data_IF_183797623198
#
_entry.id   IF_183797623198
#
_cell.length_a   1.000
_cell.length_b   1.000
_cell.length_c   1.000
_cell.angle_alpha   90.00
_cell.angle_beta   90.00
_cell.angle_gamma   90.00
#
_symmetry.space_group_name_H-M   'P 1'
#
loop_
_entity.id
_entity.type
_entity.pdbx_description
1 polymer ?
#
# COMPACT_ATOMS: atom_id res chain seq x y z
N UNK A 1 19.84 11.49 -7.65
CA UNK A 1 21.12 11.25 -9.10
C UNK A 1 22.04 10.03 -8.73
N UNK A 2 22.82 10.59 -7.67
CA UNK A 2 24.00 9.92 -7.60
C UNK A 2 23.72 8.19 -7.89
N UNK A 3 24.81 7.09 -8.10
CA UNK A 3 25.22 6.11 -8.29
C UNK A 3 23.16 5.57 -9.35
N UNK A 4 22.65 6.69 -10.51
CA UNK A 4 21.76 6.52 -10.96
C UNK A 4 22.13 6.06 -12.09
N UNK A 5 21.55 4.31 -12.66
CA UNK A 5 21.70 4.05 -13.84
C UNK A 5 20.17 4.27 -15.22
N UNK A 6 20.65 4.94 -15.78
CA UNK A 6 19.95 6.21 -16.61
C UNK A 6 19.86 5.75 -18.15
N UNK A 7 18.37 5.64 -18.72
CA UNK A 7 18.33 5.43 -20.21
C UNK A 7 17.71 6.95 -20.34
N UNK A 8 18.49 7.34 -21.61
CA UNK A 8 18.06 8.62 -22.71
C UNK A 8 18.11 8.04 -24.03
N UNK A 9 16.64 9.08 -24.39
CA UNK A 9 16.07 8.59 -25.75
C UNK A 9 14.69 9.73 -25.92
N UNK A 10 14.15 9.54 -26.79
CA UNK A 10 13.05 10.19 -27.75
C UNK A 10 12.97 9.74 -29.27
N UNK A 11 11.81 10.54 -29.63
CA UNK A 11 12.18 10.44 -31.28
C UNK A 11 12.59 11.74 -31.99
N UNK A 12 13.52 12.27 -32.91
CA UNK A 12 13.63 13.72 -33.28
C UNK A 12 13.41 13.06 -35.25
N UNK A 13 12.37 14.04 -35.88
CA UNK A 13 12.51 13.99 -36.91
C UNK A 13 11.81 12.65 -37.65
N UNK A 14 11.24 11.92 -36.71
CA UNK A 14 10.54 10.57 -37.18
C UNK A 14 11.82 9.82 -36.75
N UNK A 15 13.17 10.05 -36.12
CA UNK A 15 14.27 9.06 -36.00
C UNK A 15 14.33 9.00 -34.40
N UNK A 16 14.46 7.61 -33.90
CA UNK A 16 14.54 7.48 -32.38
C UNK A 16 16.24 7.84 -32.43
N UNK A 17 16.23 8.42 -30.82
CA UNK A 17 17.31 8.96 -30.17
C UNK A 17 17.85 7.91 -28.92
N UNK A 18 18.82 7.46 -28.41
CA UNK A 18 18.12 6.26 -27.74
C UNK A 18 20.01 6.25 -27.06
N UNK A 19 20.18 6.64 -25.62
CA UNK A 19 22.01 5.93 -25.04
C UNK A 19 21.62 5.57 -23.29
N UNK A 20 22.40 4.61 -23.22
CA UNK A 20 22.68 4.30 -21.61
C UNK A 20 23.54 5.41 -20.75
N UNK A 21 23.34 5.83 -19.93
CA UNK A 21 24.07 6.82 -19.16
C UNK A 21 23.83 6.36 -17.57
N UNK A 22 24.95 6.89 -16.71
CA UNK A 22 24.97 7.00 -15.39
C UNK A 22 25.18 7.95 -14.88
N UNK A 23 24.72 8.31 -13.42
CA UNK A 23 24.76 9.47 -12.92
C UNK A 23 26.13 9.52 -11.07
N UNK A 24 26.96 10.41 -11.13
CA UNK A 24 27.61 10.13 -10.31
C UNK A 24 27.16 10.97 -9.13
N UNK A 25 26.18 12.02 -9.33
CA UNK A 25 25.83 13.14 -8.61
C UNK A 25 24.52 14.09 -9.00
N UNK A 26 25.01 15.59 -8.83
CA UNK A 26 23.69 16.09 -9.54
C UNK A 26 24.21 16.89 -10.46
N UNK A 27 24.50 16.49 -11.39
CA UNK A 27 25.35 16.82 -12.32
C UNK A 27 24.60 15.86 -14.11
N UNK A 28 25.37 16.39 -15.37
CA UNK A 28 24.72 16.30 -16.20
C UNK A 28 24.92 14.67 -16.42
N UNK A 29 24.06 13.41 -16.55
CA UNK A 29 24.32 11.85 -16.50
C UNK A 29 25.70 11.60 -17.73
N UNK A 30 26.30 10.66 -17.47
CA UNK A 30 27.72 10.50 -17.85
C UNK A 30 27.47 9.56 -19.70
N UNK A 31 27.71 9.35 -20.75
CA UNK A 31 27.33 8.24 -21.43
C UNK A 31 27.85 6.95 -21.05
N UNK A 32 27.23 6.32 -21.18
CA UNK A 32 27.66 4.94 -20.05
C UNK A 32 28.70 3.57 -21.24
N UNK A 33 29.57 3.61 -20.24
CA UNK A 33 30.60 2.89 -21.85
C UNK A 33 29.97 1.25 -21.55
N UNK A 34 29.36 0.39 -21.27
CA UNK A 34 28.52 -0.95 -21.18
C UNK A 34 27.27 -0.14 -21.37
N UNK A 35 26.43 -0.44 -22.53
CA UNK A 35 25.17 0.18 -23.21
C UNK A 35 24.39 -1.31 -23.14
N UNK A 36 23.56 -1.59 -21.63
CA UNK A 36 22.97 -2.53 -20.96
C UNK A 36 21.85 -2.70 -21.53
N UNK A 37 21.07 -1.13 -21.60
CA UNK A 37 19.66 -0.85 -21.89
C UNK A 37 19.66 -0.81 -23.54
N UNK A 38 18.53 -1.79 -23.89
CA UNK A 38 18.30 -1.92 -25.05
C UNK A 38 17.41 -1.19 -25.96
N UNK A 39 16.84 -0.67 -26.88
CA UNK A 39 15.91 -0.23 -27.50
C UNK A 39 15.22 -0.75 -28.43
N UNK A 40 13.99 -1.35 -27.96
CA UNK A 40 13.10 -2.19 -29.03
C UNK A 40 12.27 -1.47 -29.51
N UNK A 41 11.52 -0.30 -29.33
CA UNK A 41 11.00 0.88 -30.37
C UNK A 41 10.69 1.75 -30.12
N UNK A 42 10.85 3.15 -30.93
CA UNK A 42 10.25 4.14 -29.89
C UNK A 42 9.36 4.64 -31.30
N UNK A 43 8.23 5.33 -30.61
CA UNK A 43 7.74 6.02 -31.54
C UNK A 43 7.20 7.49 -30.97
N UNK A 44 6.46 8.24 -31.47
CA UNK A 44 5.93 9.80 -31.18
C UNK A 44 4.75 9.99 -31.68
N UNK A 45 3.70 10.35 -30.98
CA UNK A 45 2.30 11.00 -31.67
C UNK A 45 1.81 12.45 -31.28
N UNK A 46 1.14 13.07 -31.30
CA UNK A 46 0.72 14.68 -30.73
C UNK A 46 0.82 15.14 -29.48
N UNK A 47 0.74 13.79 -28.22
CA UNK A 47 0.80 13.63 -26.89
C UNK A 47 1.91 13.68 -26.33
N UNK A 48 2.26 12.20 -26.81
CA UNK A 48 3.34 11.82 -26.15
C UNK A 48 4.57 10.61 -27.15
N UNK A 49 5.87 10.69 -26.66
CA UNK A 49 7.25 9.73 -26.69
C UNK A 49 6.34 8.53 -25.99
N UNK A 50 6.96 7.25 -26.95
CA UNK A 50 6.70 5.91 -26.46
C UNK A 50 8.20 5.31 -26.60
N UNK A 51 8.84 4.98 -25.39
CA UNK A 51 9.81 4.38 -25.89
C UNK A 51 9.88 2.86 -25.25
N UNK A 52 10.35 1.68 -25.70
CA UNK A 52 9.97 0.26 -25.03
C UNK A 52 11.39 -0.41 -25.21
N UNK A 53 11.75 -0.57 -24.05
CA UNK A 53 13.11 -1.26 -23.56
C UNK A 53 13.22 -2.11 -22.95
N UNK A 54 15.09 -3.38 -23.25
CA UNK A 54 14.45 -4.09 -22.16
C UNK A 54 16.29 -3.73 -21.77
N UNK A 55 16.30 -4.23 -20.22
CA UNK A 55 17.72 -4.65 -19.55
C UNK A 55 17.98 -5.97 -19.04
N UNK A 56 18.92 -7.01 -19.16
CA UNK A 56 18.92 -7.82 -17.95
C UNK A 56 19.11 -7.59 -16.37
N UNK A 57 18.77 -8.00 -15.68
CA UNK A 57 18.34 -7.84 -13.74
C UNK A 57 19.85 -7.81 -13.59
N UNK A 58 20.65 -8.46 -13.98
CA UNK A 58 22.22 -7.92 -13.64
C UNK A 58 22.91 -8.21 -14.26
N UNK A 59 23.63 -6.64 -14.72
CA UNK A 59 24.40 -6.42 -15.79
C UNK A 59 25.98 -6.89 -15.85
N UNK A 60 26.53 -7.37 -14.51
CA UNK A 60 27.83 -7.43 -14.22
C UNK A 60 28.46 -5.98 -14.51
N UNK A 61 28.17 -5.01 -14.50
CA UNK A 61 28.55 -3.65 -14.37
C UNK A 61 28.21 -3.44 -13.20
N UNK A 62 29.58 -2.15 -12.72
CA UNK A 62 29.55 -1.77 -11.50
C UNK A 62 28.99 -0.58 -11.70
N UNK A 63 28.64 0.47 -12.70
CA UNK A 63 27.95 1.59 -12.74
C UNK A 63 25.79 1.70 -13.01
N UNK A 64 26.32 0.02 -12.67
CA UNK A 64 24.72 0.39 -12.68
C UNK A 64 23.78 -0.37 -11.49
N UNK A 65 22.46 -0.32 -11.67
CA UNK A 65 21.68 -0.75 -10.58
C UNK A 65 20.90 -2.44 -10.65
N UNK A 66 21.66 -3.28 -10.42
CA UNK A 66 20.88 -4.91 -10.36
C UNK A 66 19.85 -4.35 -9.63
N UNK A 67 18.55 -5.06 -10.59
CA UNK A 67 17.18 -5.26 -10.34
C UNK A 67 17.31 -6.66 -9.45
N UNK A 68 16.78 -6.91 -8.20
CA UNK A 68 16.26 -8.00 -7.92
C UNK A 68 14.91 -7.69 -7.45
N UNK A 69 14.71 -9.50 -6.32
CA UNK A 69 13.02 -9.55 -6.07
C UNK A 69 12.99 -9.19 -4.36
N UNK A 70 14.32 -8.53 -4.08
CA UNK A 70 13.56 -8.30 -2.47
C UNK A 70 13.98 -6.71 -2.01
N UNK A 71 14.60 -6.21 -3.46
CA UNK A 71 14.92 -4.72 -2.88
C UNK A 71 13.92 -3.95 -3.70
N UNK A 72 13.60 -2.98 -3.06
CA UNK A 72 12.05 -1.63 -3.80
C UNK A 72 13.18 -0.89 -4.61
N UNK A 73 13.18 -0.98 -5.92
CA UNK A 73 13.27 -0.22 -6.96
C UNK A 73 12.72 1.41 -6.71
N UNK A 74 13.56 2.56 -6.94
CA UNK A 74 13.59 3.87 -7.31
C UNK A 74 13.43 4.41 -8.88
N UNK A 75 12.67 4.17 -9.33
CA UNK A 75 12.56 4.78 -10.66
C UNK A 75 12.89 6.50 -10.47
N UNK A 76 13.94 6.55 -10.92
CA UNK A 76 13.25 8.24 -11.29
C UNK A 76 13.14 8.72 -12.54
N UNK A 77 12.34 9.57 -12.81
CA UNK A 77 12.02 10.07 -14.24
C UNK A 77 12.34 11.71 -14.27
N UNK A 78 12.49 12.02 -15.74
CA UNK A 78 12.68 13.51 -16.00
C UNK A 78 11.86 13.70 -17.26
N UNK A 79 11.49 14.37 -17.64
CA UNK A 79 11.04 14.97 -19.35
C UNK A 79 11.66 16.12 -19.61
N UNK A 80 12.02 16.24 -21.00
CA UNK A 80 12.57 17.28 -21.53
C UNK A 80 11.46 18.36 -22.60
N UNK A 81 11.67 19.59 -22.65
CA UNK A 81 10.38 20.28 -23.66
C UNK A 81 11.25 19.84 -25.03
N UNK A 82 12.60 19.73 -25.16
CA UNK A 82 12.73 19.74 -26.54
C UNK A 82 13.67 18.30 -26.70
N UNK A 83 14.54 17.68 -27.90
CA UNK A 83 15.35 16.64 -27.95
C UNK A 83 16.70 16.55 -27.58
N UNK A 84 17.12 17.97 -26.84
CA UNK A 84 18.41 18.05 -26.30
C UNK A 84 18.44 17.68 -25.22
N UNK A 85 19.17 17.13 -24.37
CA UNK A 85 19.36 16.92 -23.19
C UNK A 85 19.93 17.93 -22.06
N UNK A 86 19.33 18.92 -21.81
CA UNK A 86 18.77 19.86 -20.99
C UNK A 86 18.22 19.76 -19.25
N UNK A 87 18.43 21.16 -18.68
CA UNK A 87 17.95 20.66 -17.38
C UNK A 87 16.21 20.70 -17.03
N UNK A 88 15.54 19.97 -17.50
CA UNK A 88 14.08 19.39 -16.93
C UNK A 88 13.46 20.73 -16.11
N UNK A 89 14.12 21.27 -15.21
CA UNK A 89 13.99 22.24 -14.19
C UNK A 89 12.91 20.79 -13.22
N UNK A 90 11.61 21.48 -12.63
CA UNK A 90 10.41 20.77 -12.51
C UNK A 90 9.65 19.54 -12.99
N UNK A 91 9.83 19.39 -13.61
CA UNK A 91 9.52 18.29 -14.87
C UNK A 91 9.93 16.89 -14.21
N UNK A 92 10.34 16.64 -13.83
CA UNK A 92 10.78 14.79 -12.83
C UNK A 92 9.96 14.55 -11.56
N UNK A 93 10.53 13.35 -11.34
CA UNK A 93 9.51 12.73 -10.11
C UNK A 93 10.47 11.36 -9.85
N UNK A 94 10.19 10.84 -8.64
CA UNK A 94 10.39 9.45 -8.13
C UNK A 94 9.11 8.90 -7.94
N UNK A 95 9.37 7.21 -8.19
CA UNK A 95 8.41 6.45 -7.69
C UNK A 95 9.18 5.08 -7.27
N UNK A 96 8.49 5.05 -5.89
CA UNK A 96 9.56 3.47 -5.41
C UNK A 96 8.31 1.99 -6.03
N UNK A 97 8.80 1.07 -6.28
CA UNK A 97 8.67 0.06 -7.24
C UNK A 97 8.90 -1.26 -6.33
N UNK A 98 8.27 -2.35 -6.70
CA UNK A 98 9.27 -4.11 -6.81
C UNK A 98 8.96 -4.16 -8.35
N UNK A 99 9.94 -3.80 -9.18
CA UNK A 99 9.56 -4.23 -10.13
C UNK A 99 9.38 -5.93 -10.63
N UNK A 100 10.41 -6.74 -9.73
CA UNK A 100 9.97 -8.14 -9.86
C UNK A 100 8.37 -8.86 -9.10
N UNK A 101 7.79 -7.97 -8.32
CA UNK A 101 6.53 -8.55 -7.96
C UNK A 101 5.95 -8.95 -8.60
N UNK A 102 5.16 -10.57 -8.36
CA UNK A 102 4.64 -11.03 -8.88
C UNK A 102 2.89 -9.85 -9.27
N UNK A 103 2.76 -10.45 -10.57
CA UNK A 103 1.66 -9.77 -11.00
C UNK A 103 0.42 -10.67 -10.99
N UNK A 104 -0.41 -9.42 -9.43
CA UNK A 104 -1.61 -9.99 -9.18
C UNK A 104 -2.55 -10.62 -10.42
N UNK A 105 -2.77 -12.23 -9.59
CA UNK A 105 -3.67 -12.62 -10.33
C UNK A 105 -5.23 -11.75 -10.76
N UNK A 106 -5.89 -12.25 -12.10
CA UNK A 106 -6.81 -11.85 -12.03
C UNK A 106 -8.39 -11.54 -11.19
N UNK A 107 -8.18 -10.85 -10.06
CA UNK A 107 -8.87 -10.54 -8.83
C UNK A 107 -10.38 -10.22 -9.29
N UNK A 108 -11.31 -10.48 -9.15
CA UNK A 108 -13.02 -10.10 -9.29
C UNK A 108 -13.29 -9.94 -8.06
N UNK A 109 -12.57 -8.32 -7.54
CA UNK A 109 -13.38 -8.14 -5.79
C UNK A 109 -15.04 -7.89 -6.26
N UNK A 110 -16.06 -7.91 -7.69
CA UNK A 110 -17.23 -7.86 -7.20
C UNK A 110 -17.82 -8.91 -7.28
N UNK A 111 -16.77 -10.22 -7.32
CA UNK A 111 -17.75 -11.49 -7.06
C UNK A 111 -17.97 -11.84 -5.69
N UNK A 112 -17.64 -11.04 -4.68
CA UNK A 112 -17.10 -11.69 -3.22
C UNK A 112 -18.06 -10.29 -2.43
N UNK A 113 -18.33 -10.63 -1.32
CA UNK A 113 -19.31 -9.96 -0.11
C UNK A 113 -18.50 -8.98 0.48
N UNK A 114 -18.45 -7.69 0.49
CA UNK A 114 -17.65 -6.78 1.32
C UNK A 114 -18.12 -6.25 2.53
N UNK A 115 -17.35 -6.84 3.59
CA UNK A 115 -17.66 -5.98 5.14
C UNK A 115 -16.63 -4.82 5.48
N UNK A 116 -17.43 -3.79 5.19
CA UNK A 116 -16.74 -2.39 5.27
C UNK A 116 -16.74 -2.16 6.39
N UNK A 117 -15.25 -1.21 6.94
CA UNK A 117 -15.26 -1.13 8.28
C UNK A 117 -14.61 0.13 8.13
N UNK A 118 -15.47 1.45 8.84
CA UNK A 118 -15.17 2.55 8.38
C UNK A 118 -14.98 3.27 9.54
N UNK A 119 -13.96 4.35 10.08
CA UNK A 119 -13.77 5.08 11.27
C UNK A 119 -13.32 6.61 10.70
N UNK A 120 -14.64 8.01 11.35
CA UNK A 120 -14.13 8.98 10.72
C UNK A 120 -14.49 9.42 12.38
N UNK A 121 -13.32 10.33 12.95
CA UNK A 121 -12.76 11.12 14.27
C UNK A 121 -12.04 12.33 13.54
N UNK A 122 -12.32 13.11 14.92
CA UNK A 122 -11.64 14.36 15.05
C UNK A 122 -10.46 14.41 15.51
N UNK A 123 -9.02 14.20 14.82
CA UNK A 123 -8.14 14.09 15.40
C UNK A 123 -7.36 14.99 16.25
N UNK A 124 -6.35 14.81 17.34
CA UNK A 124 -5.98 15.29 18.39
C UNK A 124 -5.02 16.31 17.86
N UNK A 125 -4.77 17.63 18.32
CA UNK A 125 -3.98 18.43 17.57
C UNK A 125 -2.14 17.66 18.80
N UNK A 126 -1.69 16.92 17.65
CA UNK A 126 -0.27 16.52 18.28
C UNK A 126 0.35 15.65 17.05
N UNK A 127 1.61 15.67 16.86
CA UNK A 127 2.32 15.17 15.66
C UNK A 127 1.65 13.85 15.54
N UNK A 128 1.39 12.75 16.21
CA UNK A 128 1.67 11.32 15.89
C UNK A 128 0.21 10.98 17.13
N UNK A 129 -1.19 10.07 16.20
CA UNK A 129 -1.99 9.69 17.31
C UNK A 129 -2.35 8.10 16.75
N UNK A 130 -2.16 7.24 17.92
CA UNK A 130 -2.81 5.41 17.57
C UNK A 130 -4.53 5.50 17.78
N UNK A 131 -5.19 6.08 16.97
CA UNK A 131 -6.68 5.70 17.29
C UNK A 131 -7.29 4.24 17.41
N UNK A 132 -7.97 3.97 18.56
CA UNK A 132 -8.47 2.45 18.43
C UNK A 132 -10.00 2.52 18.74
N UNK A 133 -10.40 1.32 17.74
CA UNK A 133 -11.96 1.56 17.53
C UNK A 133 -13.11 0.16 17.06
N UNK A 134 -13.33 -0.57 18.48
CA UNK A 134 -14.27 -1.93 17.65
C UNK A 134 -14.79 -2.09 17.07
N UNK A 135 -15.39 -3.02 15.99
CA UNK A 135 -15.82 -3.16 15.23
C UNK A 135 -16.56 -4.49 15.35
N UNK A 136 -17.19 -5.07 14.57
CA UNK A 136 -18.14 -6.00 15.21
C UNK A 136 -18.64 -6.88 13.05
N UNK A 137 -17.94 -7.95 13.46
CA UNK A 137 -18.29 -8.80 11.67
C UNK A 137 -20.03 -8.72 11.46
N UNK A 138 -19.84 -8.74 10.08
CA UNK A 138 -21.79 -9.00 9.94
C UNK A 138 -22.32 -10.56 10.34
N UNK A 139 -23.44 -10.86 10.26
CA UNK A 139 -24.10 -11.42 11.64
C UNK A 139 -24.60 -13.04 10.16
N UNK A 140 -23.33 -13.46 10.15
CA UNK A 140 -23.26 -14.48 8.97
C UNK A 140 -23.94 -15.97 9.66
N UNK A 141 -24.95 -16.21 8.84
CA UNK A 141 -25.54 -17.74 9.58
C UNK A 141 -24.41 -18.72 9.82
N UNK A 142 -22.79 -18.75 9.17
CA UNK A 142 -22.23 -19.87 9.37
C UNK A 142 -20.61 -19.63 9.08
N UNK A 143 -19.56 -20.23 9.14
CA UNK A 143 -18.20 -19.95 8.79
C UNK A 143 -17.78 -19.54 7.80
N UNK A 144 -17.32 -18.43 7.77
CA UNK A 144 -16.35 -17.46 6.19
C UNK A 144 -14.97 -17.96 5.88
N UNK A 145 -14.71 -17.41 5.08
CA UNK A 145 -13.10 -16.99 5.13
C UNK A 145 -13.19 -15.38 4.84
N UNK A 146 -12.25 -15.02 5.71
CA UNK A 146 -11.68 -13.36 4.74
C UNK A 146 -10.46 -14.04 3.97
N UNK A 147 -10.53 -13.33 2.41
CA UNK A 147 -9.83 -13.58 1.40
C UNK A 147 -9.44 -12.13 0.99
N UNK A 148 -9.38 -11.45 1.12
CA UNK A 148 -8.81 -9.97 0.63
C UNK A 148 -9.05 -9.10 1.84
N UNK A 149 -8.43 -7.55 1.53
CA UNK A 149 -8.34 -6.77 2.73
C UNK A 149 -7.95 -5.05 1.54
N UNK A 150 -8.54 -4.49 1.79
CA UNK A 150 -8.42 -3.02 0.42
C UNK A 150 -8.28 -1.82 1.73
N UNK A 151 -7.37 -0.91 1.61
CA UNK A 151 -7.58 0.27 2.84
C UNK A 151 -8.74 1.30 1.49
N UNK A 152 -9.12 2.38 2.03
CA UNK A 152 -10.15 3.23 1.61
C UNK A 152 -9.59 3.97 2.30
N UNK A 153 -8.83 5.03 1.52
CA UNK A 153 -8.65 6.62 1.40
C UNK A 153 -9.12 7.15 -0.09
N UNK A 154 -10.43 7.99 0.82
CA UNK A 154 -11.04 8.14 -0.67
C UNK A 154 -10.62 9.61 -0.50
N UNK A 155 -10.33 10.99 0.38
CA UNK A 155 -9.51 11.91 0.19
C UNK A 155 -8.31 12.69 0.47
N UNK A 156 -7.60 13.28 0.22
CA UNK A 156 -6.33 14.03 0.12
C UNK A 156 -5.94 13.50 1.28
N UNK A 157 -6.83 14.06 2.36
CA UNK A 157 -6.38 14.55 3.93
C UNK A 157 -6.08 12.72 4.36
N UNK A 158 -7.21 11.86 4.24
CA UNK A 158 -7.12 10.53 4.17
C UNK A 158 -5.52 10.03 4.29
N UNK A 159 -5.55 10.19 2.19
CA UNK A 159 -4.32 9.69 1.55
C UNK A 159 -2.64 10.43 2.56
N UNK A 160 -2.94 11.48 3.08
CA UNK A 160 -1.68 12.30 3.78
C UNK A 160 -1.56 12.05 4.82
N UNK A 161 -2.54 11.56 5.90
CA UNK A 161 -2.02 11.29 7.48
C UNK A 161 -2.81 10.17 7.83
N UNK A 162 -2.89 9.24 7.36
CA UNK A 162 -3.29 8.06 7.51
C UNK A 162 -1.41 7.29 7.53
N UNK A 163 -0.90 6.81 8.47
CA UNK A 163 0.41 6.08 7.63
C UNK A 163 0.01 4.60 7.76
N UNK A 164 -0.40 4.31 8.94
CA UNK A 164 -0.84 2.64 8.65
C UNK A 164 -1.97 2.36 9.51
N UNK A 165 -2.30 1.23 9.41
CA UNK A 165 -3.61 0.56 9.96
C UNK A 165 -3.15 -0.95 10.38
N UNK A 166 -3.96 -1.57 11.47
CA UNK A 166 -3.87 -2.69 11.74
C UNK A 166 -4.94 -2.90 12.10
N UNK A 167 -5.65 -4.35 11.70
CA UNK A 167 -6.76 -4.77 12.40
C UNK A 167 -6.29 -6.10 13.19
N UNK A 168 -6.88 -6.01 14.35
CA UNK A 168 -6.84 -6.81 15.19
C UNK A 168 -7.94 -7.64 15.73
N UNK A 169 -8.15 -9.24 15.60
CA UNK A 169 -9.39 -10.29 16.30
C UNK A 169 -8.74 -10.09 17.88
N UNK A 170 -10.36 -10.10 18.08
CA UNK A 170 -10.35 -9.31 20.04
C UNK A 170 -11.00 -11.08 20.52
N UNK A 171 -10.85 -10.99 21.76
CA UNK A 171 -10.75 -12.41 22.30
C UNK A 171 -12.48 -11.66 23.55
N UNK A 172 -13.62 -12.67 22.80
CA UNK A 172 -14.55 -12.63 23.53
C UNK A 172 -15.34 -13.71 24.21
N UNK A 173 -14.68 -13.94 25.30
CA UNK A 173 -15.30 -15.46 26.06
C UNK A 173 -15.77 -14.96 26.85
N UNK A 174 -15.82 -13.98 27.56
CA UNK A 174 -17.06 -13.55 28.87
C UNK A 174 -17.86 -12.92 28.40
N UNK A 175 -18.94 -12.16 29.03
CA UNK A 175 -19.98 -11.67 29.07
C UNK A 175 -19.44 -9.97 29.40
N UNK A 176 -18.54 -9.97 30.68
CA UNK A 176 -18.16 -8.51 30.66
C UNK A 176 -16.76 -8.01 29.39
N UNK A 177 -16.39 -8.96 29.03
CA UNK A 177 -15.58 -8.53 27.70
C UNK A 177 -16.08 -7.89 26.57
N UNK A 178 -17.73 -8.63 26.00
CA UNK A 178 -18.68 -8.48 25.11
C UNK A 178 -19.31 -7.63 25.04
N UNK A 179 -19.78 -6.90 26.72
CA UNK A 179 -20.27 -5.91 27.40
C UNK A 179 -19.37 -4.43 27.02
N UNK A 180 -17.86 -4.44 27.19
CA UNK A 180 -17.32 -3.77 26.80
C UNK A 180 -16.98 -3.38 25.81
N UNK A 181 -17.02 -4.34 24.77
CA UNK A 181 -16.96 -4.13 23.27
C UNK A 181 -18.20 -3.38 22.52
N UNK A 182 -18.70 -3.70 23.38
CA UNK A 182 -20.61 -3.48 22.48
C UNK A 182 -20.65 -1.82 23.27
N UNK A 183 -19.97 -1.55 24.31
CA UNK A 183 -20.06 -0.24 24.62
C UNK A 183 -19.17 0.95 24.08
N UNK A 184 -17.78 -0.07 23.70
CA UNK A 184 -17.23 1.10 22.96
C UNK A 184 -17.64 1.39 21.35
N UNK A 185 -18.44 0.32 20.67
CA UNK A 185 -19.57 0.63 19.79
C UNK A 185 -20.27 1.74 19.03
N UNK A 186 -20.55 2.32 20.45
CA UNK A 186 -21.45 3.52 20.78
C UNK A 186 -20.51 4.80 20.72
N UNK A 187 -19.26 4.71 20.81
CA UNK A 187 -18.29 5.77 20.71
C UNK A 187 -17.67 6.08 19.57
N UNK A 188 -16.75 6.99 19.67
CA UNK A 188 -16.06 7.63 18.47
C UNK A 188 -14.55 6.99 18.77
N UNK A 189 -14.35 5.84 19.42
CA UNK A 189 -13.18 5.33 19.80
C UNK A 189 -12.11 6.08 20.60
N UNK A 190 -10.91 5.66 20.94
CA UNK A 190 -9.84 6.63 21.69
C UNK A 190 -8.72 6.26 21.53
N UNK A 191 -7.93 7.17 21.88
CA UNK A 191 -6.36 6.95 22.01
C UNK A 191 -5.87 5.66 22.25
N UNK A 192 -5.38 4.62 21.66
CA UNK A 192 -4.96 3.27 21.81
C UNK A 192 -4.40 3.19 23.22
N UNK A 193 -3.12 3.57 23.30
CA UNK A 193 -2.46 3.88 24.30
C UNK A 193 -2.24 4.44 25.54
N UNK A 194 -4.21 4.72 26.10
CA UNK A 194 -4.33 5.61 27.33
C UNK A 194 -5.60 5.29 27.78
N UNK A 195 -5.78 5.04 29.22
CA UNK A 195 -6.51 4.60 30.03
C UNK A 195 -7.67 3.82 29.34
N UNK A 196 -8.84 3.45 29.10
CA UNK A 196 -10.07 2.57 29.14
C UNK A 196 -9.31 1.66 27.86
N UNK A 197 -8.84 2.18 26.65
CA UNK A 197 -8.89 1.79 25.62
C UNK A 197 -7.57 0.79 25.39
N UNK A 198 -6.82 1.54 26.40
CA UNK A 198 -5.11 0.72 26.04
C UNK A 198 -5.66 -0.94 27.15
N UNK A 199 -6.36 -1.11 27.98
CA UNK A 199 -6.69 -2.05 28.51
C UNK A 199 -7.71 -3.28 27.62
N UNK A 200 -8.44 -2.29 26.69
CA UNK A 200 -9.17 -3.31 25.31
C UNK A 200 -8.30 -3.73 24.54
N UNK A 201 -7.21 -2.96 24.00
CA UNK A 201 -6.38 -3.22 22.81
C UNK A 201 -5.38 -4.53 23.51
N UNK A 202 -5.38 -4.96 24.89
CA UNK A 202 -4.86 -5.71 25.16
C UNK A 202 -5.41 -7.14 25.12
N UNK A 203 -6.92 -7.30 24.87
CA UNK A 203 -7.86 -8.16 24.96
C UNK A 203 -7.81 -8.53 23.24
N UNK A 204 -7.61 -8.02 22.33
CA UNK A 204 -7.07 -7.79 21.08
C UNK A 204 -6.09 -8.00 20.06
N UNK A 205 -5.03 -9.25 20.46
CA UNK A 205 -3.62 -9.73 19.86
C UNK A 205 -3.42 -10.07 19.03
N UNK A 206 -4.51 -10.49 18.72
CA UNK A 206 -4.64 -11.88 17.44
C UNK A 206 -4.75 -10.76 16.07
N UNK A 207 -3.24 -10.91 15.30
CA UNK A 207 -3.33 -9.88 14.21
C UNK A 207 -4.03 -10.40 13.07
N UNK A 208 -4.88 -9.80 12.25
CA UNK A 208 -5.86 -10.19 11.22
C UNK A 208 -5.31 -9.66 9.64
N UNK A 209 -4.69 -8.58 9.67
CA UNK A 209 -4.40 -7.60 8.76
C UNK A 209 -3.40 -6.37 9.33
N UNK A 210 -2.69 -5.78 8.47
CA UNK A 210 -1.99 -4.96 8.49
C UNK A 210 -1.92 -4.16 7.16
N UNK A 211 -1.66 -2.60 7.16
CA UNK A 211 -1.52 -1.92 5.82
C UNK A 211 -0.63 -0.34 6.69
N UNK A 212 0.41 -0.39 5.43
CA UNK A 212 1.08 0.85 5.53
C UNK A 212 1.34 1.43 4.10
N UNK A 213 1.79 3.00 4.21
CA UNK A 213 1.69 3.58 2.96
C UNK A 213 2.72 3.16 2.17
N UNK A 214 1.96 2.93 1.11
CA UNK A 214 2.78 2.13 -0.16
C UNK A 214 2.20 0.86 -0.87
N UNK A 215 1.33 0.09 0.16
CA UNK A 215 1.18 -0.88 -0.06
C UNK A 215 -0.22 -1.07 -0.49
N UNK A 216 -0.68 -1.70 -2.19
CA UNK A 216 -1.65 -2.17 -2.73
C UNK A 216 -2.77 -3.27 -2.02
N UNK A 217 -4.04 -3.28 -1.85
CA UNK A 217 -5.19 -4.33 -1.76
C UNK A 217 -3.97 -5.79 -1.51
N UNK A 218 -4.36 -6.46 -0.52
CA UNK A 218 -4.17 -7.83 -0.24
C UNK A 218 -5.29 -8.63 -0.36
N UNK A 219 -4.43 -9.79 -1.70
CA UNK A 219 -5.57 -10.49 -1.86
C UNK A 219 -4.62 -12.16 -1.47
N UNK A 220 -5.59 -12.90 -1.16
CA UNK A 220 -4.89 -14.09 -0.88
C UNK A 220 -5.21 -15.20 -2.02
N UNK A 221 -4.11 -16.29 -1.94
CA UNK A 221 -4.38 -17.32 -2.92
C UNK A 221 -5.67 -18.01 -3.01
N UNK A 222 -6.13 -18.40 -3.92
CA UNK A 222 -7.05 -19.04 -4.11
C UNK A 222 -7.72 -20.19 -3.27
N UNK A 223 -6.77 -20.99 -2.74
CA UNK A 223 -7.14 -21.66 -1.68
C UNK A 223 -6.41 -21.57 -0.06
N UNK A 224 -6.43 -20.57 0.38
CA UNK A 224 -6.10 -19.73 1.31
C UNK A 224 -7.42 -19.33 1.99
N UNK A 225 -7.85 -18.91 3.06
CA UNK A 225 -8.35 -17.86 4.03
C UNK A 225 -8.44 -17.86 5.27
N UNK A 226 -8.68 -16.54 5.87
CA UNK A 226 -8.15 -16.05 7.18
C UNK A 226 -10.05 -16.66 7.63
N UNK A 227 -10.01 -17.78 8.48
CA UNK A 227 -11.13 -17.87 9.44
C UNK A 227 -12.13 -16.69 9.77
N UNK A 228 -13.24 -16.44 9.37
CA UNK A 228 -14.61 -15.53 10.26
C UNK A 228 -15.78 -16.57 10.60
N UNK A 229 -16.21 -16.08 11.67
CA UNK A 229 -17.03 -16.22 12.17
C UNK A 229 -17.49 -18.23 12.62
N UNK A 230 -16.68 -18.45 13.09
CA UNK A 230 -16.15 -20.19 12.93
C UNK A 230 -17.30 -21.36 13.59
N UNK A 231 -17.51 -20.47 15.05
CA UNK A 231 -19.15 -21.10 15.67
C UNK A 231 -20.23 -20.43 15.42
N UNK A 232 -20.81 -19.27 14.23
CA UNK A 232 -21.65 -18.84 13.97
C UNK A 232 -22.30 -17.71 14.69
N UNK A 233 -21.05 -16.76 15.31
CA UNK A 233 -21.24 -16.12 16.55
C UNK A 233 -20.72 -14.96 15.71
N UNK A 234 -21.19 -13.97 15.64
CA UNK A 234 -20.31 -12.52 15.34
C UNK A 234 -18.61 -12.03 16.09
N UNK A 235 -17.91 -12.00 15.31
CA UNK A 235 -16.74 -11.77 16.42
C UNK A 235 -16.33 -10.41 16.19
N UNK A 236 -15.47 -9.73 17.50
CA UNK A 236 -14.94 -8.15 17.31
C UNK A 236 -13.87 -8.10 16.96
N UNK A 237 -13.82 -7.13 16.72
CA UNK A 237 -12.43 -6.58 15.37
C UNK A 237 -11.68 -5.20 16.42
N UNK A 238 -10.51 -4.91 16.36
CA UNK A 238 -9.92 -3.92 16.77
C UNK A 238 -9.48 -3.00 15.96
N UNK A 239 -9.77 -2.25 15.38
CA UNK A 239 -8.89 -1.39 14.24
C UNK A 239 -8.25 -0.14 14.90
N UNK A 240 -6.69 -0.54 14.65
CA UNK A 240 -5.87 0.49 15.46
C UNK A 240 -5.35 1.27 13.99
N UNK A 241 -5.32 2.39 13.82
CA UNK A 241 -5.02 3.58 12.71
C UNK A 241 -3.86 4.11 13.57
N UNK A 242 -2.89 4.39 12.86
CA UNK A 242 -1.89 5.48 13.20
C UNK A 242 -2.15 6.48 12.14
N UNK A 243 -2.20 7.87 12.87
CA UNK A 243 -2.56 9.14 12.00
C UNK A 243 -0.69 10.50 12.32
N UNK A 244 -0.66 10.56 11.15
CA UNK A 244 0.77 11.35 11.17
C UNK A 244 0.11 12.73 10.77
N UNK A 245 0.41 13.68 11.40
CA UNK A 245 -0.40 15.37 11.64
C UNK A 245 0.63 16.09 12.19
N UNK A 246 2.50 16.52 11.52
CA UNK A 246 3.32 16.65 11.74
C UNK A 246 3.17 18.52 11.61
N UNK A 247 2.39 19.19 11.45
CA UNK A 247 2.05 20.03 11.47
C UNK A 247 0.72 20.68 12.16
N UNK A 248 0.58 19.49 13.27
CA UNK A 248 -0.57 19.87 14.25
C UNK A 248 -1.74 20.55 13.92
N UNK A 249 -2.48 19.99 12.44
CA UNK A 249 -3.33 21.14 11.66
C UNK A 249 -4.77 20.77 12.83
N UNK A 250 -5.27 21.78 12.75
CA UNK A 250 -6.88 21.37 13.75
C UNK A 250 -7.84 21.36 12.78
N UNK A 251 -8.85 20.85 13.38
CA UNK A 251 -10.33 19.81 12.77
C UNK A 251 -9.78 18.98 11.62
N UNK A 252 -8.93 18.59 11.54
CA UNK A 252 -8.75 16.94 10.69
C UNK A 252 -9.77 16.43 11.28
N UNK A 253 -10.62 15.84 9.84
CA UNK A 253 -11.70 15.46 10.34
C UNK A 253 -12.03 14.24 9.01
N UNK A 254 -11.68 13.03 8.80
CA UNK A 254 -11.62 12.34 7.00
C UNK A 254 -12.09 10.64 7.46
N UNK A 255 -12.66 10.24 6.38
CA UNK A 255 -12.75 8.87 6.86
C UNK A 255 -11.71 7.63 6.68
N UNK A 256 -11.49 6.90 7.43
CA UNK A 256 -10.27 5.54 6.85
C UNK A 256 -10.95 4.19 7.06
N UNK A 257 -10.98 3.78 6.23
CA UNK A 257 -12.14 2.16 6.39
C UNK A 257 -10.76 0.94 5.58
N UNK A 258 -11.34 0.20 5.88
CA UNK A 258 -11.26 -1.62 5.17
C UNK A 258 -11.82 -2.05 4.54
N UNK A 259 -11.95 -2.44 3.10
CA UNK A 259 -12.52 -3.25 2.87
C UNK A 259 -12.45 -5.06 2.95
N UNK A 260 -13.20 -5.62 3.58
CA UNK A 260 -12.79 -7.28 3.65
C UNK A 260 -13.85 -8.20 2.91
N UNK A 261 -12.72 -8.75 1.87
CA UNK A 261 -13.46 -9.44 1.09
C UNK A 261 -14.03 -10.77 1.34
N UNK A 262 -15.28 -11.26 1.80
CA UNK A 262 -15.65 -12.52 2.41
C UNK A 262 -16.29 -13.09 1.19
N UNK A 263 -15.97 -14.74 1.85
CA UNK A 263 -16.67 -15.91 0.91
C UNK A 263 -17.51 -16.68 2.16
N UNK A 264 -18.24 -17.67 1.48
CA UNK A 264 -18.81 -18.64 1.99
C UNK A 264 -18.63 -20.04 1.63
N UNK A 265 -17.64 -20.12 0.18
CA UNK A 265 -17.07 -21.06 -0.63
C UNK A 265 -15.94 -21.65 0.37
N UNK A 266 -15.99 -22.45 1.47
CA UNK A 266 -14.48 -22.15 2.21
C UNK A 266 -13.08 -22.78 1.26
N UNK A 267 -12.25 -22.17 1.78
CA UNK A 267 -10.76 -22.62 0.72
C UNK A 267 -10.42 -23.57 1.43
N UNK A 268 -9.35 -23.90 0.99
CA UNK A 268 -8.87 -25.52 1.53
C UNK A 268 -7.78 -25.41 2.74
N UNK A 269 -7.11 -24.20 2.85
CA UNK A 269 -6.16 -23.73 3.76
C UNK A 269 -6.19 -22.59 4.82
N UNK A 270 -6.55 -22.58 6.34
CA UNK A 270 -7.46 -21.65 7.43
C UNK A 270 -5.50 -20.77 6.86
N UNK A 271 -5.35 -19.83 6.60
CA UNK A 271 -4.73 -18.52 7.50
C UNK A 271 -4.28 -18.16 8.57
N UNK A 272 -2.96 -18.39 9.05
CA UNK A 272 -2.90 -17.62 10.21
C UNK A 272 -1.40 -16.46 10.34
N UNK A 273 -1.75 -15.89 11.17
CA UNK A 273 -0.11 -14.53 11.23
C UNK A 273 0.70 -14.84 12.06
N UNK A 274 1.94 -14.92 11.81
CA UNK A 274 3.04 -15.04 12.73
C UNK A 274 3.69 -13.61 12.67
N UNK A 275 3.61 -13.29 13.81
CA UNK A 275 4.20 -11.43 14.39
C UNK A 275 5.16 -11.88 15.15
#
# INVERSE_FOLDING_TARGET
MQNADIVIGGVKNGEPYFGDYHAQGNSKPEFDKNQDWVLLSASENSTHTTLRVTRIFNTCDNEDVVINQDDTTKLIWAIGTTDDVTYHNTQRGIASVMLLDPLTCDWNATAYEIWQISVKTKLPLQNTTYWCTIHKSPPYPAKRHMIGFNVKLESSESRRHTHHLILHHCIADSAELIDSYEHILKTDGGECYNGYMFGIKQTCEQFTYGWAIGAGPLYLPEDIGVPLNEHGLQEYFLLEVHYDNPNELPDLTYPTGIEVYTTNNLRYHEAGILT
#
